data_IF_403327611713
#
_entry.id   IF_403327611713
#
_cell.length_a   1.000
_cell.length_b   1.000
_cell.length_c   1.000
_cell.angle_alpha   90.00
_cell.angle_beta   90.00
_cell.angle_gamma   90.00
#
_symmetry.space_group_name_H-M   'P 1'
#
loop_
_entity.id
_entity.type
_entity.pdbx_description
1 polymer ?
#
# COMPACT_ATOMS: atom_id res chain seq x y z
N UNK A 1 -57.92 -1.23 -20.64
CA UNK A 1 -56.83 -0.30 -21.38
C UNK A 1 -55.84 -0.37 -20.09
N UNK A 2 -54.86 -0.94 -19.76
CA UNK A 2 -54.12 -1.01 -18.47
C UNK A 2 -53.15 0.22 -18.91
N UNK A 3 -53.21 1.06 -17.89
CA UNK A 3 -52.23 2.42 -17.84
C UNK A 3 -50.87 1.66 -16.79
N UNK A 4 -49.84 1.64 -17.33
CA UNK A 4 -48.56 1.19 -16.63
C UNK A 4 -47.69 2.25 -16.09
N UNK A 5 -48.25 2.68 -15.06
CA UNK A 5 -47.23 3.42 -14.39
C UNK A 5 -46.28 3.18 -13.71
N UNK A 6 -45.27 3.54 -14.83
CA UNK A 6 -43.76 3.38 -14.26
C UNK A 6 -43.14 4.16 -12.88
N UNK A 7 -43.30 3.73 -12.23
CA UNK A 7 -42.30 4.52 -11.08
C UNK A 7 -41.31 4.40 -11.53
N UNK A 8 -40.61 5.29 -11.53
CA UNK A 8 -38.96 5.26 -11.73
C UNK A 8 -38.49 5.41 -10.33
N UNK A 9 -37.81 4.90 -9.04
CA UNK A 9 -37.47 4.90 -8.11
C UNK A 9 -36.09 5.17 -8.09
N UNK A 10 -36.20 6.42 -7.64
CA UNK A 10 -34.33 7.45 -7.80
C UNK A 10 -34.01 7.03 -6.44
N UNK A 11 -33.17 5.78 -6.83
CA UNK A 11 -31.99 5.59 -5.81
C UNK A 11 -30.81 6.64 -5.43
N UNK A 12 -31.04 7.29 -4.05
CA UNK A 12 -30.33 8.33 -3.56
C UNK A 12 -29.01 7.55 -3.37
N UNK A 13 -27.82 7.85 -4.47
CA UNK A 13 -26.41 7.46 -4.45
C UNK A 13 -25.99 8.34 -3.51
N UNK A 14 -25.98 7.40 -1.99
CA UNK A 14 -25.55 7.41 -0.80
C UNK A 14 -23.84 7.43 -1.03
N UNK A 15 -23.46 8.54 -1.35
CA UNK A 15 -21.38 8.65 -1.42
C UNK A 15 -21.84 8.19 0.05
N UNK A 16 -21.00 7.08 0.46
CA UNK A 16 -20.93 6.85 1.99
C UNK A 16 -19.46 7.95 2.15
N UNK A 17 -19.60 8.89 2.68
CA UNK A 17 -18.79 9.88 3.56
C UNK A 17 -18.52 9.17 4.70
N UNK A 18 -17.45 8.30 5.49
CA UNK A 18 -17.55 8.17 6.67
C UNK A 18 -16.89 9.05 7.48
N UNK A 19 -18.11 9.59 7.73
CA UNK A 19 -17.64 10.50 9.44
C UNK A 19 -17.60 10.05 10.49
N UNK A 20 -16.44 10.10 11.02
CA UNK A 20 -16.07 9.77 12.53
C UNK A 20 -15.98 8.42 13.30
N UNK A 21 -15.00 7.77 13.57
CA UNK A 21 -14.48 6.63 14.61
C UNK A 21 -13.18 6.57 15.05
N UNK A 22 -12.48 6.78 15.99
CA UNK A 22 -11.33 6.86 16.33
C UNK A 22 -10.06 5.70 16.35
N UNK A 23 -10.69 4.91 15.17
CA UNK A 23 -10.02 3.71 14.30
C UNK A 23 -10.08 3.92 13.01
N UNK A 24 -9.83 4.94 12.23
CA UNK A 24 -10.14 4.80 10.81
C UNK A 24 -8.89 3.83 10.27
N UNK A 25 -9.93 2.99 9.37
CA UNK A 25 -9.09 2.17 8.75
C UNK A 25 -8.13 2.27 7.42
N UNK A 26 -7.52 1.43 6.65
CA UNK A 26 -6.47 2.46 5.64
C UNK A 26 -6.33 1.64 4.70
N UNK A 27 -6.84 1.94 3.07
CA UNK A 27 -6.85 0.83 2.35
C UNK A 27 -5.71 1.04 1.48
N UNK A 28 -5.01 -0.14 1.12
CA UNK A 28 -3.90 -0.07 0.17
C UNK A 28 -3.95 -1.30 -0.77
N UNK A 29 -3.39 -1.18 -1.97
CA UNK A 29 -3.93 -2.00 -2.75
C UNK A 29 -5.31 -2.71 -2.70
N UNK A 30 -6.30 -2.25 -2.48
CA UNK A 30 -7.30 -2.98 -2.34
C UNK A 30 -7.83 -3.89 -0.99
N UNK A 31 -6.63 -4.06 -0.18
CA UNK A 31 -6.74 -4.56 1.32
C UNK A 31 -7.04 -3.61 2.08
N UNK A 32 -8.24 -3.55 3.24
CA UNK A 32 -8.26 -2.78 4.49
C UNK A 32 -7.32 -3.64 5.62
N UNK A 33 -6.67 -2.05 5.96
CA UNK A 33 -6.02 -2.31 7.32
C UNK A 33 -6.53 -1.48 8.07
N UNK A 34 -6.95 -2.16 9.82
CA UNK A 34 -7.10 -1.66 11.02
C UNK A 34 -5.86 -0.86 11.37
N UNK A 35 -6.21 0.11 12.17
CA UNK A 35 -5.53 0.74 13.15
C UNK A 35 -4.87 0.12 14.14
N UNK A 36 -3.36 0.09 13.60
CA UNK A 36 -2.07 0.11 14.36
C UNK A 36 -1.86 -1.25 13.30
N UNK A 37 -2.39 -1.61 12.60
CA UNK A 37 -2.28 -3.29 11.75
C UNK A 37 -0.69 -2.58 10.68
N UNK A 38 0.15 -3.23 10.56
CA UNK A 38 1.59 -3.06 10.18
C UNK A 38 2.34 -4.73 9.44
N UNK A 39 2.80 -3.99 8.29
CA UNK A 39 3.19 -5.18 7.57
C UNK A 39 5.14 -4.98 6.93
N UNK A 40 5.70 -5.90 6.70
CA UNK A 40 6.80 -6.23 6.13
C UNK A 40 7.07 -7.10 5.50
N UNK A 41 7.23 -6.00 3.88
CA UNK A 41 6.73 -7.11 2.53
C UNK A 41 8.26 -6.79 2.25
N UNK A 42 8.20 -8.33 1.52
CA UNK A 42 9.39 -8.25 0.77
C UNK A 42 9.57 -8.27 -0.34
N UNK A 43 8.27 -8.26 -1.16
CA UNK A 43 7.76 -7.83 -2.74
C UNK A 43 6.66 -6.99 -2.81
N UNK A 44 6.73 -6.07 -2.89
CA UNK A 44 7.32 -4.65 -2.81
C UNK A 44 8.45 -5.22 -1.68
N UNK A 45 9.26 -4.51 -1.45
CA UNK A 45 10.18 -3.93 -0.37
C UNK A 45 10.27 -3.11 0.27
N UNK A 46 8.80 -2.92 1.56
CA UNK A 46 8.25 -1.70 1.95
C UNK A 46 7.49 -1.93 3.24
N UNK A 47 8.00 -1.43 4.21
CA UNK A 47 7.05 -1.18 5.81
C UNK A 47 5.53 -0.34 5.20
N UNK A 48 4.80 -1.01 5.50
CA UNK A 48 3.23 -0.65 5.72
C UNK A 48 3.24 -0.47 6.96
N UNK A 49 2.29 0.79 6.85
CA UNK A 49 1.35 1.07 8.74
C UNK A 49 0.22 1.81 8.67
N UNK A 50 -0.90 1.66 8.85
CA UNK A 50 -1.68 2.09 9.05
C UNK A 50 -2.36 2.93 10.23
N UNK A 51 -2.04 4.12 10.57
CA UNK A 51 -2.64 4.78 11.69
C UNK A 51 -3.89 5.87 11.58
N UNK A 52 -4.70 5.57 11.81
CA UNK A 52 -6.24 6.41 11.73
C UNK A 52 -5.86 7.29 10.36
N UNK A 53 -6.55 5.61 9.61
CA UNK A 53 -6.69 6.41 8.81
C UNK A 53 -5.80 6.52 7.46
N UNK A 54 -4.70 6.84 8.22
CA UNK A 54 -3.19 7.49 6.87
C UNK A 54 -2.50 5.81 6.75
N UNK A 55 -2.10 5.83 5.64
CA UNK A 55 -1.20 5.02 5.15
C UNK A 55 -0.39 4.86 5.07
N UNK A 56 1.44 4.48 6.35
CA UNK A 56 2.62 5.34 6.11
C UNK A 56 3.21 4.01 5.24
N UNK A 57 4.12 4.19 4.72
CA UNK A 57 4.25 3.64 3.41
C UNK A 57 6.01 3.88 3.10
N UNK A 58 6.79 3.06 3.80
CA UNK A 58 8.25 3.25 3.56
C UNK A 58 8.81 2.46 2.96
N UNK A 59 9.66 3.00 2.04
CA UNK A 59 10.40 2.02 1.01
C UNK A 59 12.14 2.09 1.55
N UNK A 60 12.72 1.47 0.47
CA UNK A 60 14.43 1.38 0.31
C UNK A 60 14.68 2.63 -0.08
N UNK A 61 16.19 3.08 0.85
CA UNK A 61 16.41 4.46 0.33
C UNK A 61 16.96 4.37 -1.24
N UNK A 62 16.61 5.15 -2.32
CA UNK A 62 16.46 5.29 -3.61
C UNK A 62 17.83 5.58 -3.99
N UNK A 63 18.92 5.72 -2.93
CA UNK A 63 20.30 7.05 -3.56
C UNK A 63 21.28 5.31 -4.06
N UNK A 64 20.50 4.24 -3.45
CA UNK A 64 21.95 2.91 -3.76
C UNK A 64 21.69 2.85 -5.61
N UNK A 65 22.99 2.74 -6.31
CA UNK A 65 22.52 2.64 -7.93
C UNK A 65 22.56 1.33 -7.84
N UNK A 66 21.97 0.65 -9.35
CA UNK A 66 22.14 -0.64 -9.34
C UNK A 66 22.84 -1.05 -9.88
N UNK A 67 23.97 0.09 -10.41
CA UNK A 67 25.52 -0.29 -10.62
C UNK A 67 26.33 0.16 -9.91
N UNK A 68 27.63 -0.44 -9.25
CA UNK A 68 28.18 -0.39 -8.31
C UNK A 68 29.27 0.51 -8.54
N UNK A 69 29.50 1.23 -10.02
CA UNK A 69 30.59 2.01 -10.46
C UNK A 69 31.84 1.27 -10.60
N UNK A 70 31.68 -0.21 -9.85
CA UNK A 70 33.23 -0.79 -9.97
C UNK A 70 32.97 -2.15 -10.88
N UNK A 71 33.75 -2.39 -11.88
CA UNK A 71 33.72 -3.57 -13.46
C UNK A 71 32.12 -3.13 -13.65
N UNK A 72 31.67 -4.47 -13.88
CA UNK A 72 30.85 -5.16 -13.94
C UNK A 72 29.82 -5.65 -12.83
N UNK A 73 30.16 -4.92 -11.70
CA UNK A 73 29.29 -5.05 -10.59
C UNK A 73 27.91 -5.00 -10.59
N UNK A 74 27.14 -5.29 -9.79
CA UNK A 74 25.83 -5.13 -9.51
C UNK A 74 25.56 -5.23 -7.96
N UNK A 75 24.58 -3.96 -7.48
CA UNK A 75 23.89 -4.34 -6.24
C UNK A 75 23.03 -5.29 -6.55
N UNK A 76 22.51 -6.06 -5.13
CA UNK A 76 21.81 -6.82 -4.91
C UNK A 76 21.04 -6.70 -3.93
N UNK A 77 19.68 -6.95 -3.70
CA UNK A 77 19.31 -7.21 -2.67
C UNK A 77 19.52 -8.20 -1.62
N UNK A 78 19.67 -8.35 -0.74
CA UNK A 78 19.84 -9.63 -0.07
C UNK A 78 18.60 -10.45 0.22
N UNK A 79 17.52 -9.80 0.08
CA UNK A 79 16.16 -10.51 0.34
C UNK A 79 15.34 -10.13 1.99
N UNK A 80 14.23 -10.96 1.97
CA UNK A 80 14.09 -10.92 3.41
C UNK A 80 12.75 -10.19 3.10
N UNK A 81 12.37 -9.73 4.70
CA UNK A 81 11.07 -8.91 4.58
C UNK A 81 12.26 -7.20 5.14
N UNK A 82 11.27 -5.96 4.98
CA UNK A 82 11.70 -5.06 5.52
C UNK A 82 12.28 -5.05 6.68
N UNK A 83 13.03 -4.24 7.53
CA UNK A 83 13.92 -3.51 6.13
C UNK A 83 15.05 -4.27 5.67
N UNK A 84 15.25 -6.20 6.20
CA UNK A 84 16.46 -7.00 5.65
C UNK A 84 16.62 -6.57 3.54
N UNK A 85 15.47 -6.42 2.91
CA UNK A 85 15.21 -6.65 1.56
C UNK A 85 15.73 -5.33 1.48
N UNK A 86 16.17 -4.00 2.06
CA UNK A 86 16.87 -3.21 1.89
C UNK A 86 18.76 -3.13 1.84
N UNK A 87 18.76 -4.37 2.12
CA UNK A 87 20.21 -4.71 2.57
C UNK A 87 21.04 -4.99 0.92
N UNK A 88 21.28 -4.50 0.35
CA UNK A 88 22.30 -4.91 -0.86
C UNK A 88 23.86 -5.32 -0.95
N UNK A 89 24.11 -6.29 -1.33
CA UNK A 89 25.26 -6.62 -1.43
C UNK A 89 26.26 -6.63 -2.86
N UNK A 90 27.12 -6.32 -2.89
CA UNK A 90 27.66 -5.96 -4.20
C UNK A 90 27.97 -7.62 -4.92
N UNK A 91 27.97 -7.81 -5.85
CA UNK A 91 27.73 -8.92 -6.77
C UNK A 91 28.92 -8.85 -8.13
N UNK A 92 30.06 -9.31 -8.32
CA UNK A 92 30.97 -9.53 -9.63
C UNK A 92 30.98 -10.89 -9.71
#
# INVERSE_FOLDING_TARGET
MAFFCSLAYVIPNKSIAYEGSGNASCIYNGTAWKHNDYNLSSDPCVFLWCINGNMTIEGCDPTIPTNSAYGNCKYVSLGGPFPDCCRYTRIC
#
